data_IF_413031346357
#
_entry.id   IF_413031346357
#
_cell.length_a   1.000
_cell.length_b   1.000
_cell.length_c   1.000
_cell.angle_alpha   90.00
_cell.angle_beta   90.00
_cell.angle_gamma   90.00
#
_symmetry.space_group_name_H-M   'P 1'
#
loop_
_entity.id
_entity.type
_entity.pdbx_description
1 polymer ?
#
# COMPACT_ATOMS: atom_id res chain seq x y z
N UNK A 1 -11.77 17.26 -0.83
CA UNK A 1 -12.41 17.33 -1.92
C UNK A 1 -11.90 17.33 -3.31
N UNK A 2 -10.77 17.99 -3.72
CA UNK A 2 -10.11 18.10 -4.66
C UNK A 2 -9.45 16.87 -5.13
N UNK A 3 -8.71 16.30 -4.16
CA UNK A 3 -8.22 14.57 -4.51
C UNK A 3 -9.68 13.59 -5.06
N UNK A 4 -10.66 13.74 -4.43
CA UNK A 4 -11.80 13.42 -4.94
C UNK A 4 -12.14 13.34 -6.34
N UNK A 5 -12.17 14.96 -6.74
CA UNK A 5 -12.71 15.29 -8.18
C UNK A 5 -11.29 15.13 -8.96
N UNK A 6 -10.55 15.12 -8.69
CA UNK A 6 -9.03 15.02 -10.02
C UNK A 6 -9.16 13.44 -10.07
N UNK A 7 -9.50 12.36 -9.34
CA UNK A 7 -9.22 10.92 -9.65
C UNK A 7 -10.74 10.34 -10.32
N UNK A 8 -11.84 11.29 -9.70
CA UNK A 8 -13.04 11.26 -10.75
C UNK A 8 -12.65 11.94 -12.25
N UNK A 9 -12.19 13.13 -11.79
CA UNK A 9 -11.89 13.43 -13.77
C UNK A 9 -11.05 12.14 -14.21
N UNK A 10 -10.49 11.75 -14.10
CA UNK A 10 -9.35 10.62 -15.47
C UNK A 10 -9.67 9.60 -15.04
N UNK A 11 -10.96 8.91 -14.15
CA UNK A 11 -11.52 7.75 -14.32
C UNK A 11 -12.33 7.53 -15.04
N UNK A 12 -13.04 9.20 -15.35
CA UNK A 12 -14.30 9.30 -16.42
C UNK A 12 -13.34 9.70 -18.37
N UNK A 13 -12.05 9.46 -17.91
CA UNK A 13 -11.46 9.96 -19.65
C UNK A 13 -11.27 8.70 -20.64
N UNK A 14 -11.48 7.64 -20.07
CA UNK A 14 -10.94 6.28 -20.50
C UNK A 14 -11.26 5.05 -19.77
N UNK A 15 -11.36 4.05 -20.49
CA UNK A 15 -11.61 2.39 -20.41
C UNK A 15 -10.33 1.65 -20.67
N UNK A 16 -9.67 0.47 -19.88
CA UNK A 16 -9.01 -0.76 -20.42
C UNK A 16 -10.01 -1.67 -20.01
N UNK A 17 -10.51 -2.32 -21.22
CA UNK A 17 -11.98 -3.07 -20.75
C UNK A 17 -11.57 -3.96 -19.84
N UNK A 18 -10.61 -4.72 -20.06
CA UNK A 18 -10.21 -5.73 -19.07
C UNK A 18 -9.78 -5.18 -17.73
N UNK A 19 -8.71 -4.13 -17.52
CA UNK A 19 -8.06 -4.00 -16.09
C UNK A 19 -9.24 -3.06 -15.69
N UNK A 20 -10.17 -2.63 -16.49
CA UNK A 20 -11.00 -1.66 -15.91
C UNK A 20 -12.36 -1.99 -15.16
N UNK A 21 -12.78 -2.90 -15.38
CA UNK A 21 -14.01 -3.89 -15.17
C UNK A 21 -13.63 -5.13 -14.74
N UNK A 22 -12.60 -5.79 -14.52
CA UNK A 22 -12.37 -6.57 -13.32
C UNK A 22 -12.75 -6.58 -11.95
N UNK A 23 -12.91 -5.46 -11.41
CA UNK A 23 -13.27 -5.27 -10.34
C UNK A 23 -14.84 -4.72 -9.55
N UNK A 24 -15.29 -4.14 -10.97
CA UNK A 24 -16.45 -3.81 -11.22
C UNK A 24 -17.17 -5.05 -10.88
N UNK A 25 -17.30 -6.11 -11.98
CA UNK A 25 -17.70 -7.18 -12.36
C UNK A 25 -17.91 -7.88 -10.87
N UNK A 26 -16.73 -8.15 -10.19
CA UNK A 26 -16.37 -9.05 -9.32
C UNK A 26 -17.28 -8.26 -7.82
N UNK A 27 -17.13 -7.12 -7.94
CA UNK A 27 -17.42 -6.26 -6.73
C UNK A 27 -19.10 -6.45 -7.09
N UNK A 28 -19.80 -6.25 -7.87
CA UNK A 28 -21.24 -6.59 -8.44
C UNK A 28 -21.27 -7.75 -7.83
N UNK A 29 -20.75 -8.99 -8.53
CA UNK A 29 -20.90 -10.30 -7.82
C UNK A 29 -21.07 -10.89 -6.58
N UNK A 30 -20.60 -9.90 -4.96
CA UNK A 30 -20.31 -10.14 -4.22
C UNK A 30 -22.25 -9.42 -3.72
N UNK A 31 -22.67 -8.72 -4.45
CA UNK A 31 -24.22 -8.50 -4.55
C UNK A 31 -25.16 -9.77 -4.40
N UNK A 32 -24.77 -10.23 -5.75
CA UNK A 32 -25.08 -11.23 -5.91
C UNK A 32 -25.61 -12.56 -4.80
N UNK A 33 -24.68 -12.77 -4.42
CA UNK A 33 -24.14 -13.50 -3.27
C UNK A 33 -23.23 -14.79 -3.76
N UNK A 34 -22.23 -14.16 -4.95
CA UNK A 34 -21.38 -14.86 -5.09
C UNK A 34 -19.77 -14.76 -4.58
N UNK A 35 -19.06 -15.55 -3.88
CA UNK A 35 -17.45 -15.16 -3.14
C UNK A 35 -16.46 -15.27 -3.60
N UNK A 36 -15.64 -15.20 -3.85
CA UNK A 36 -14.13 -15.05 -3.82
C UNK A 36 -13.34 -16.29 -3.36
N UNK A 37 -12.62 -17.13 -4.45
CA UNK A 37 -12.61 -18.18 -3.97
C UNK A 37 -13.61 -19.45 -3.45
N UNK A 38 -14.60 -19.19 -3.61
CA UNK A 38 -15.61 -20.35 -4.00
C UNK A 38 -16.63 -20.43 -4.93
N UNK A 39 -17.05 -19.31 -5.30
CA UNK A 39 -18.04 -18.87 -6.83
C UNK A 39 -16.88 -18.80 -7.89
N UNK A 40 -16.16 -18.00 -7.65
CA UNK A 40 -14.44 -17.59 -8.76
C UNK A 40 -13.94 -17.65 -8.14
N UNK A 41 -12.56 -17.70 -9.11
CA UNK A 41 -10.97 -17.87 -9.16
C UNK A 41 -10.93 -16.26 -8.88
N UNK A 42 -9.89 -15.81 -8.41
CA UNK A 42 -9.14 -14.38 -7.93
C UNK A 42 -8.05 -14.49 -8.24
N UNK A 43 -7.06 -13.60 -9.19
CA UNK A 43 -5.72 -13.64 -9.73
C UNK A 43 -5.29 -12.38 -8.83
N UNK A 44 -6.19 -11.47 -8.47
CA UNK A 44 -5.91 -10.03 -7.44
C UNK A 44 -6.42 -10.89 -5.97
N UNK A 45 -6.36 -9.37 -5.01
CA UNK A 45 -6.76 -9.88 -3.44
C UNK A 45 -8.40 -9.68 -3.75
N UNK A 46 -8.80 -10.55 -2.17
CA UNK A 46 -10.19 -10.21 -2.45
C UNK A 46 -10.48 -8.67 -1.53
N UNK A 47 -10.15 -7.72 -1.14
CA UNK A 47 -10.00 -6.94 -0.63
C UNK A 47 -10.89 -5.95 -1.26
N UNK A 48 -10.32 -5.61 -2.43
CA UNK A 48 -10.67 -4.86 -3.56
C UNK A 48 -11.85 -5.14 -3.90
N UNK A 49 -12.95 -6.23 -4.14
CA UNK A 49 -13.80 -6.73 -4.50
C UNK A 49 -15.01 -6.24 -3.26
N UNK A 50 -14.60 -6.87 -1.91
CA UNK A 50 -15.48 -6.20 -0.95
C UNK A 50 -15.40 -4.48 -0.69
N UNK A 51 -14.78 -4.42 -0.74
CA UNK A 51 -14.48 -3.04 -0.74
C UNK A 51 -15.65 -1.88 -1.97
N UNK A 52 -15.16 -2.94 -2.90
CA UNK A 52 -16.16 -2.10 -4.06
C UNK A 52 -17.29 -2.51 -3.88
N UNK A 53 -17.79 -3.98 -3.14
CA UNK A 53 -19.04 -4.19 -3.38
C UNK A 53 -19.54 -3.03 -2.02
N UNK A 54 -19.22 -2.64 -0.90
CA UNK A 54 -18.94 -1.56 0.08
C UNK A 54 -20.20 -0.49 -0.42
N UNK A 55 -19.21 -0.10 -1.50
CA UNK A 55 -19.87 0.88 -2.53
C UNK A 55 -20.88 1.19 -2.82
N UNK A 56 -20.67 0.02 -3.99
CA UNK A 56 -22.15 -0.48 -4.72
C UNK A 56 -23.42 -0.52 -3.82
N UNK A 57 -23.04 -1.34 -2.28
CA UNK A 57 -24.40 -1.44 -1.24
C UNK A 57 -24.52 0.07 -0.86
N UNK A 58 -24.13 1.05 -1.01
CA UNK A 58 -24.42 2.56 -0.38
C UNK A 58 -24.65 3.34 -1.77
N UNK A 59 -24.01 3.59 -2.75
CA UNK A 59 -23.90 4.90 -3.91
C UNK A 59 -24.88 3.69 -5.12
N UNK A 60 -25.13 2.84 -5.40
CA UNK A 60 -25.91 1.93 -6.37
C UNK A 60 -24.35 1.32 -7.50
N UNK A 61 -24.97 0.40 -7.84
CA UNK A 61 -24.06 -0.34 -8.96
C UNK A 61 -24.00 0.43 -10.45
N UNK A 62 -23.01 1.88 -10.52
CA UNK A 62 -22.96 1.98 -11.38
C UNK A 62 -21.68 3.14 -11.79
N UNK A 63 -20.79 3.48 -12.79
CA UNK A 63 -19.52 4.15 -12.91
C UNK A 63 -19.28 4.63 -11.83
N UNK A 64 -19.79 5.63 -11.57
CA UNK A 64 -19.41 7.14 -10.27
C UNK A 64 -19.03 6.25 -9.30
N UNK A 65 -20.22 5.02 -8.68
CA UNK A 65 -19.91 4.71 -7.34
C UNK A 65 -18.45 3.57 -7.49
N UNK A 66 -18.42 3.51 -8.62
CA UNK A 66 -16.99 2.50 -8.80
C UNK A 66 -15.46 3.78 -9.03
N UNK A 67 -15.56 4.61 -9.64
CA UNK A 67 -14.73 5.65 -9.43
C UNK A 67 -14.45 6.47 -8.14
N UNK A 68 -15.48 5.69 -7.69
CA UNK A 68 -15.45 6.72 -6.00
C UNK A 68 -14.59 6.04 -5.24
N UNK A 69 -14.91 4.73 -5.26
CA UNK A 69 -13.72 3.85 -4.74
C UNK A 69 -12.52 4.36 -4.19
N UNK A 70 -12.03 4.33 -5.77
CA UNK A 70 -10.18 5.00 -5.81
C UNK A 70 -10.42 6.54 -5.57
N UNK A 71 -11.39 7.10 -5.61
CA UNK A 71 -11.02 8.21 -5.38
C UNK A 71 -11.02 8.41 -3.88
N UNK A 72 -11.64 7.72 -3.60
CA UNK A 72 -11.80 7.64 -1.82
C UNK A 72 -10.60 7.55 -1.05
N UNK A 73 -9.84 6.51 -2.36
CA UNK A 73 -8.62 5.67 -1.42
C UNK A 73 -7.33 6.99 -1.52
N UNK A 74 -7.27 7.57 -3.14
CA UNK A 74 -6.49 8.41 -3.13
C UNK A 74 -6.90 9.76 -2.13
N UNK A 75 -8.00 10.56 -1.79
CA UNK A 75 -8.39 11.11 -0.88
C UNK A 75 -7.76 10.70 0.54
N UNK A 76 -7.80 9.70 0.74
CA UNK A 76 -7.44 9.03 2.18
C UNK A 76 -5.59 9.60 2.59
N UNK A 77 -5.05 8.73 1.34
CA UNK A 77 -3.61 8.90 0.94
C UNK A 77 -3.07 10.45 1.28
N UNK A 78 -3.80 11.57 0.47
CA UNK A 78 -3.91 13.33 -0.02
C UNK A 78 -3.90 13.49 1.70
N UNK A 79 -4.78 13.02 2.42
CA UNK A 79 -5.12 13.36 3.92
C UNK A 79 -3.80 12.92 4.93
N UNK A 80 -4.00 11.98 4.90
CA UNK A 80 -2.36 11.25 5.55
C UNK A 80 -1.16 11.67 5.43
N UNK A 81 -1.15 11.78 4.50
CA UNK A 81 0.53 12.72 3.75
C UNK A 81 0.45 13.79 4.14
N UNK A 82 -0.80 14.61 4.39
CA UNK A 82 -1.01 16.48 5.16
C UNK A 82 -0.54 15.82 6.78
N UNK A 83 -1.23 15.06 7.45
CA UNK A 83 -0.97 15.13 8.42
C UNK A 83 0.46 14.44 9.20
N UNK A 84 1.02 13.58 8.03
CA UNK A 84 2.53 13.24 8.66
C UNK A 84 3.70 14.64 8.17
N UNK A 85 2.95 15.42 7.26
CA UNK A 85 4.01 15.60 6.82
C UNK A 85 3.88 17.25 8.23
N UNK A 86 2.86 17.30 8.39
CA UNK A 86 2.40 18.22 9.51
C UNK A 86 3.24 17.72 10.52
N UNK A 87 3.50 16.41 11.28
CA UNK A 87 4.05 16.04 12.45
C UNK A 87 5.28 16.09 12.07
N UNK A 88 5.95 16.21 10.83
CA UNK A 88 7.06 16.76 11.15
C UNK A 88 7.67 17.90 10.92
N UNK A 89 6.60 18.66 11.21
CA UNK A 89 6.42 20.40 11.32
C UNK A 89 6.96 21.21 10.28
N UNK A 90 6.64 20.59 9.30
CA UNK A 90 6.57 21.81 8.05
C UNK A 90 5.86 22.25 8.01
N UNK A 91 5.47 23.65 7.00
CA UNK A 91 4.92 24.90 7.24
C UNK A 91 3.76 24.07 6.16
N UNK A 92 2.54 24.36 6.73
CA UNK A 92 1.30 24.34 6.48
C UNK A 92 0.66 24.77 4.79
N UNK A 93 1.22 25.45 4.65
CA UNK A 93 1.12 25.62 2.89
C UNK A 93 1.88 24.74 2.14
N UNK A 94 3.30 24.31 2.45
CA UNK A 94 4.13 23.56 1.93
C UNK A 94 3.34 21.71 2.28
N UNK A 95 2.74 21.81 3.15
CA UNK A 95 2.09 20.35 3.68
C UNK A 95 0.62 20.51 2.93
N UNK A 96 -0.40 21.62 2.72
CA UNK A 96 -0.90 21.35 1.87
C UNK A 96 -0.42 20.85 0.52
N UNK A 97 0.59 21.46 -0.34
CA UNK A 97 0.72 21.78 -1.63
C UNK A 97 1.45 20.17 -1.91
N UNK A 98 2.17 19.41 -0.65
CA UNK A 98 2.93 18.34 -1.17
C UNK A 98 1.58 17.10 -1.09
N UNK A 99 0.50 17.32 -0.33
CA UNK A 99 -1.19 16.78 -0.99
C UNK A 99 -1.70 16.62 -1.88
N UNK A 100 -1.28 17.76 -2.15
CA UNK A 100 -1.64 18.27 -3.31
C UNK A 100 -1.28 17.02 -4.58
N UNK A 101 -0.19 17.19 -4.79
CA UNK A 101 0.77 16.37 -5.65
C UNK A 101 0.38 15.24 -5.35
N UNK A 102 0.67 14.27 -4.29
CA UNK A 102 0.13 13.15 -3.92
C UNK A 102 -1.15 12.82 -4.86
N UNK A 103 -2.08 13.71 -4.23
CA UNK A 103 -3.64 13.47 -5.36
C UNK A 103 -3.34 13.56 -6.71
N UNK A 104 -2.60 14.42 -7.38
CA UNK A 104 -2.38 14.23 -8.94
C UNK A 104 -1.59 12.88 -9.02
N UNK A 105 -0.58 12.37 -8.57
CA UNK A 105 0.50 11.28 -8.97
C UNK A 105 -0.11 10.55 -8.38
N UNK A 106 -1.00 9.72 -7.53
CA UNK A 106 -1.47 8.79 -6.85
C UNK A 106 -2.38 7.66 -8.13
N UNK A 107 -3.75 7.74 -7.56
CA UNK A 107 -5.11 6.86 -8.15
C UNK A 107 -4.96 7.71 -9.76
N UNK A 108 -5.01 8.91 -9.90
CA UNK A 108 -5.35 9.43 -10.90
C UNK A 108 -4.54 8.65 -12.05
N UNK A 109 -3.32 8.18 -12.29
CA UNK A 109 -2.42 7.35 -12.76
C UNK A 109 -3.78 6.19 -13.58
N UNK A 110 -4.35 5.27 -12.46
CA UNK A 110 -5.28 4.23 -12.52
C UNK A 110 -6.55 5.27 -13.01
N UNK A 111 -7.04 5.78 -12.46
CA UNK A 111 -8.42 6.27 -12.23
C UNK A 111 -9.57 5.20 -11.87
N UNK A 112 -9.30 4.23 -11.80
CA UNK A 112 -10.04 2.90 -11.72
C UNK A 112 -9.65 2.57 -10.36
N UNK A 113 -10.66 1.47 -9.26
CA UNK A 113 -10.01 0.26 -8.65
C UNK A 113 -8.85 -0.48 -9.16
N UNK A 114 -7.58 -0.97 -9.01
CA UNK A 114 -6.34 -1.52 -9.36
C UNK A 114 -5.66 -2.12 -8.10
N UNK A 115 -5.25 -3.54 -8.36
CA UNK A 115 -4.65 -4.31 -7.30
C UNK A 115 -3.04 -3.65 -6.76
N UNK A 116 -2.42 -3.29 -8.18
CA UNK A 116 -0.97 -3.03 -7.54
C UNK A 116 -1.42 -1.44 -6.92
N UNK A 117 -2.13 -0.53 -7.06
CA UNK A 117 -1.88 0.34 -7.02
C UNK A 117 -2.45 0.39 -5.41
N UNK A 118 -3.99 -0.61 -5.01
CA UNK A 118 -4.36 -0.80 -3.64
C UNK A 118 -3.60 -1.23 -2.61
N UNK A 119 -2.56 -2.23 -3.20
CA UNK A 119 -1.49 -2.71 -2.23
C UNK A 119 -0.30 -2.01 -2.20
N UNK A 120 -0.02 -1.28 -3.27
CA UNK A 120 0.75 -0.30 -2.59
C UNK A 120 0.76 1.07 -1.69
N UNK A 121 -0.98 1.56 -1.94
CA UNK A 121 -1.24 2.47 -1.39
C UNK A 121 -2.00 2.16 0.78
N UNK A 122 -2.38 1.02 0.70
CA UNK A 122 -2.63 0.69 1.61
C UNK A 122 -0.82 0.11 2.64
N UNK A 123 -0.06 0.09 1.62
CA UNK A 123 1.36 -0.08 2.73
C UNK A 123 1.86 1.10 2.98
N UNK A 124 2.13 2.43 1.91
CA UNK A 124 2.04 3.32 2.16
C UNK A 124 1.25 4.07 3.30
N UNK A 125 0.09 3.84 3.71
CA UNK A 125 -0.88 3.92 4.85
C UNK A 125 0.03 4.01 6.28
N UNK A 126 0.31 2.15 6.01
CA UNK A 126 1.23 1.14 6.98
C UNK A 126 2.26 1.66 7.45
N UNK A 127 3.11 2.15 6.64
CA UNK A 127 4.55 3.34 6.46
C UNK A 127 4.02 4.33 7.15
N UNK A 128 3.25 5.48 6.99
CA UNK A 128 2.51 6.27 7.01
C UNK A 128 2.78 6.19 8.60
N UNK A 129 1.43 5.01 9.12
CA UNK A 129 1.46 5.10 10.18
C UNK A 129 2.74 4.34 11.55
N UNK A 130 3.20 3.92 10.79
CA UNK A 130 4.40 3.42 11.47
C UNK A 130 5.34 4.62 11.76
N UNK A 131 5.70 5.74 10.60
CA UNK A 131 6.58 7.22 11.04
C UNK A 131 6.02 7.65 12.34
N UNK A 132 4.05 7.76 12.37
CA UNK A 132 3.68 8.46 13.16
C UNK A 132 3.74 7.75 14.73
N UNK A 133 4.10 6.40 14.85
CA UNK A 133 4.13 5.55 15.73
C UNK A 133 5.13 5.69 16.26
N UNK A 134 6.41 5.93 15.65
CA UNK A 134 7.62 5.86 16.12
C UNK A 134 7.69 7.27 17.03
N UNK A 135 7.28 8.18 16.14
CA UNK A 135 7.28 9.82 16.83
C UNK A 135 6.40 10.30 17.74
N UNK A 136 5.51 9.97 17.72
CA UNK A 136 4.28 10.22 18.31
C UNK A 136 4.21 8.76 20.07
N UNK A 137 4.15 7.80 19.51
CA UNK A 137 3.84 6.29 20.39
C UNK A 137 2.92 6.31 21.03
N UNK A 138 1.67 6.84 20.10
CA UNK A 138 0.41 6.78 20.42
C UNK A 138 -0.27 5.19 19.88
N UNK A 139 -0.72 4.58 21.40
CA UNK A 139 -1.25 2.98 20.96
C UNK A 139 -1.87 2.96 19.55
N UNK A 140 -2.48 3.84 19.35
CA UNK A 140 -3.90 4.03 18.07
C UNK A 140 -2.93 3.18 16.82
N UNK A 141 -2.17 4.25 16.70
CA UNK A 141 -0.88 3.86 15.17
C UNK A 141 -0.22 2.13 15.45
N UNK A 142 0.07 1.57 16.28
CA UNK A 142 0.69 0.58 16.80
C UNK A 142 -1.04 -0.35 16.42
N UNK A 143 -1.78 -0.02 16.94
CA UNK A 143 -3.21 -0.83 16.33
C UNK A 143 -2.97 -1.16 14.83
N UNK A 144 -3.42 0.39 14.66
CA UNK A 144 -3.96 0.66 12.88
C UNK A 144 -2.88 -0.44 11.82
N UNK A 145 -1.66 0.06 11.86
CA UNK A 145 -0.27 -0.38 11.40
C UNK A 145 -0.61 -1.84 10.69
N UNK A 146 -0.61 -2.67 11.01
CA UNK A 146 -0.39 -4.15 10.69
C UNK A 146 -2.06 -4.15 10.14
N UNK A 147 -3.39 -3.59 10.06
CA UNK A 147 -4.72 -4.01 9.58
C UNK A 147 -4.59 -3.20 7.94
N UNK A 148 -3.93 -1.79 7.91
CA UNK A 148 -3.31 -1.41 6.96
C UNK A 148 -2.53 -2.59 5.58
N UNK A 149 -1.24 -2.80 6.78
CA UNK A 149 -0.79 -4.37 5.83
C UNK A 149 -1.60 -5.44 5.42
N UNK A 150 -2.28 -5.90 6.39
CA UNK A 150 -3.74 -7.06 6.08
C UNK A 150 -4.62 -6.48 4.85
N UNK A 151 -4.66 -5.09 5.21
CA UNK A 151 -6.06 -4.88 3.45
C UNK A 151 -4.63 -4.67 2.31
N UNK A 152 -3.64 -4.11 2.82
CA UNK A 152 -2.67 -4.00 1.60
C UNK A 152 -2.11 -5.86 0.96
N UNK A 153 -1.86 -6.09 1.64
CA UNK A 153 -1.57 -7.54 1.32
C UNK A 153 -2.75 -8.47 0.67
N UNK A 154 -4.31 -8.34 1.22
CA UNK A 154 -5.42 -8.60 1.00
C UNK A 154 -5.72 -7.93 -0.67
N UNK A 155 -5.03 -6.69 -0.85
CA UNK A 155 -5.26 -6.47 -2.14
C UNK A 155 -4.30 -7.34 -3.57
N UNK A 156 -3.21 -7.41 -3.29
CA UNK A 156 -2.14 -7.92 -3.59
C UNK A 156 -0.95 -8.21 -2.89
N UNK A 157 -0.19 -9.10 -2.58
CA UNK A 157 0.93 -10.08 -1.67
C UNK A 157 1.94 -9.04 -2.37
N UNK A 158 2.49 -9.65 -3.84
CA UNK A 158 4.15 -8.68 -4.21
C UNK A 158 4.41 -7.42 -3.26
N UNK A 159 3.69 -6.20 -3.41
CA UNK A 159 4.40 -5.39 -3.02
C UNK A 159 4.23 -4.81 -1.21
N UNK A 160 2.85 -5.57 -0.84
CA UNK A 160 2.96 -5.52 0.37
C UNK A 160 3.72 -6.26 1.27
N UNK A 161 4.67 -7.23 0.66
CA UNK A 161 5.26 -8.53 1.24
C UNK A 161 6.38 -7.93 1.70
N UNK A 162 7.27 -7.23 0.50
CA UNK A 162 8.46 -6.53 0.58
C UNK A 162 7.96 -5.26 1.51
N UNK A 163 7.19 -4.93 1.86
CA UNK A 163 7.06 -3.57 2.71
C UNK A 163 6.67 -3.72 3.69
N UNK A 164 5.99 -5.17 3.99
CA UNK A 164 5.83 -5.56 5.26
C UNK A 164 7.47 -6.20 5.97
N UNK A 165 7.95 -6.98 4.84
CA UNK A 165 9.27 -7.38 5.43
C UNK A 165 10.41 -6.28 5.55
N UNK A 166 10.44 -4.85 5.20
CA UNK A 166 10.95 -4.22 4.90
C UNK A 166 10.74 -3.34 6.75
N UNK A 167 9.35 -3.85 7.16
CA UNK A 167 8.72 -2.72 8.06
C UNK A 167 9.35 -4.12 9.06
N UNK A 168 9.27 -5.36 9.05
CA UNK A 168 9.56 -6.30 10.82
C UNK A 168 11.17 -5.40 10.71
N UNK A 169 12.04 -5.65 9.61
CA UNK A 169 13.36 -5.14 10.06
C UNK A 169 13.86 -3.94 10.65
N UNK A 170 12.90 -2.81 10.32
CA UNK A 170 12.25 -1.08 11.19
C UNK A 170 12.62 -1.38 12.33
N UNK A 171 11.22 -2.30 12.63
CA UNK A 171 10.57 -2.43 14.12
C UNK A 171 11.65 -3.14 14.67
N UNK A 172 12.23 -4.39 13.93
CA UNK A 172 13.31 -5.01 15.08
C UNK A 172 14.40 -3.94 15.57
N UNK A 173 14.87 -3.36 14.65
CA UNK A 173 16.45 -2.20 14.54
C UNK A 173 15.60 -1.41 15.83
N UNK A 174 14.53 -0.73 15.74
CA UNK A 174 13.09 0.38 17.21
C UNK A 174 13.63 -0.36 18.21
N UNK A 175 13.44 -1.48 18.23
CA UNK A 175 13.12 -2.33 19.71
C UNK A 175 14.59 -2.74 19.99
N UNK A 176 15.66 -2.76 19.17
CA UNK A 176 17.36 -2.91 19.78
C UNK A 176 18.13 -1.84 20.12
N UNK A 177 17.65 -0.60 19.81
CA UNK A 177 18.32 0.85 19.70
C UNK A 177 17.43 1.17 20.99
N UNK A 178 16.15 1.45 20.58
CA UNK A 178 15.38 1.94 21.93
C UNK A 178 14.79 0.93 23.12
N UNK A 179 15.22 -0.20 23.06
CA UNK A 179 14.70 -0.69 24.18
C UNK A 179 13.09 -0.78 24.69
N UNK A 180 12.07 -0.46 23.74
CA UNK A 180 11.04 -0.49 23.18
C UNK A 180 10.31 -2.06 22.55
N UNK A 181 9.67 -2.22 23.33
CA UNK A 181 8.88 -3.59 22.53
C UNK A 181 7.30 -3.70 23.07
N UNK A 182 7.04 -2.46 23.48
CA UNK A 182 5.29 -2.67 23.86
C UNK A 182 4.16 -2.45 22.35
N UNK A 183 5.16 -2.10 21.32
CA UNK A 183 3.77 -2.42 19.95
C UNK A 183 4.07 -3.65 19.57
N UNK A 184 4.56 -4.51 20.23
CA UNK A 184 4.67 -6.21 19.30
C UNK A 184 3.24 -6.62 20.47
N UNK A 185 2.68 -5.71 21.52
CA UNK A 185 1.65 -6.35 22.11
C UNK A 185 0.91 -5.62 21.45
N UNK A 186 0.41 -4.55 21.08
CA UNK A 186 -0.19 -3.34 20.50
C UNK A 186 -0.62 -3.96 18.68
N UNK A 187 -0.07 -4.52 17.99
CA UNK A 187 -0.19 -4.42 16.68
C UNK A 187 -0.18 -6.15 16.54
N UNK A 188 -0.13 -7.20 17.55
CA UNK A 188 0.00 -8.40 17.35
C UNK A 188 -1.59 -9.12 17.87
N UNK A 189 -2.38 -7.84 18.80
CA UNK A 189 -3.33 -8.14 19.36
C UNK A 189 -4.53 -7.95 18.19
N UNK A 190 -4.91 -6.43 17.87
CA UNK A 190 -5.46 -6.38 16.03
C UNK A 190 -5.04 -7.10 15.43
N UNK A 191 -3.58 -7.58 14.89
CA UNK A 191 -3.54 -8.78 13.73
C UNK A 191 -4.14 -10.00 13.99
N UNK A 192 -4.51 -10.39 15.49
CA UNK A 192 -5.23 -11.83 15.78
C UNK A 192 -6.41 -11.35 16.00
N UNK A 193 -6.93 -10.34 16.28
CA UNK A 193 -8.74 -9.84 16.12
C UNK A 193 -9.18 -10.03 14.70
N UNK A 194 -8.01 -9.18 13.45
CA UNK A 194 -8.58 -8.95 12.41
C UNK A 194 -8.26 -11.01 11.70
N UNK A 195 -7.38 -11.81 11.70
CA UNK A 195 -7.30 -13.14 11.40
C UNK A 195 -8.58 -13.66 12.02
N UNK A 196 -8.85 -13.89 13.56
CA UNK A 196 -10.22 -13.97 13.85
C UNK A 196 -11.32 -13.47 12.65
N UNK A 197 -11.92 -12.12 12.24
CA UNK A 197 -12.77 -11.81 11.30
C UNK A 197 -12.37 -12.27 9.83
N UNK A 198 -11.66 -12.25 9.42
CA UNK A 198 -11.33 -13.41 8.49
C UNK A 198 -11.88 -14.72 8.08
N UNK A 199 -11.42 -15.53 9.25
CA UNK A 199 -11.92 -16.78 9.35
C UNK A 199 -13.50 -16.96 9.47
N UNK A 200 -14.04 -15.77 10.76
CA UNK A 200 -15.63 -15.90 10.94
C UNK A 200 -16.34 -15.42 9.30
N UNK A 201 -15.82 -14.68 8.54
CA UNK A 201 -16.31 -14.16 7.40
C UNK A 201 -15.99 -15.51 6.10
N UNK A 202 -15.14 -15.83 6.55
CA UNK A 202 -14.68 -16.97 5.36
C UNK A 202 -15.74 -18.23 5.92
N UNK A 203 -15.88 -18.81 6.79
CA UNK A 203 -17.15 -19.86 7.45
C UNK A 203 -18.27 -19.25 6.75
N UNK A 204 -18.72 -17.95 7.23
CA UNK A 204 -19.97 -17.43 7.14
C UNK A 204 -20.39 -17.67 5.56
N UNK A 205 -19.56 -17.29 4.46
CA UNK A 205 -19.40 -17.16 3.10
C UNK A 205 -19.36 -18.86 2.75
N UNK A 206 -19.09 -20.19 3.16
CA UNK A 206 -18.52 -20.91 2.82
C UNK A 206 -17.29 -21.17 2.10
N UNK A 207 -16.54 -20.39 2.04
CA UNK A 207 -14.71 -20.61 1.68
C UNK A 207 -14.22 -21.89 2.22
N UNK A 208 -13.76 -22.76 1.80
CA UNK A 208 -12.57 -23.91 2.31
C UNK A 208 -11.35 -23.09 2.37
N UNK A 209 -10.69 -23.27 3.30
CA UNK A 209 -9.60 -23.12 3.74
C UNK A 209 -8.43 -23.52 2.83
N UNK A 210 -8.66 -24.55 1.99
CA UNK A 210 -7.56 -25.28 1.08
C UNK A 210 -7.94 -24.19 -0.33
N UNK A 211 -9.08 -23.79 -0.32
CA UNK A 211 -9.33 -23.15 -1.98
C UNK A 211 -8.86 -21.14 -1.37
N UNK A 212 -8.90 -20.83 -0.44
CA UNK A 212 -7.93 -19.97 -0.03
C UNK A 212 -6.61 -20.16 -0.28
N UNK A 213 -5.88 -21.26 0.64
CA UNK A 213 -4.23 -21.48 0.00
C UNK A 213 -4.18 -21.38 -1.25
N UNK A 214 -4.94 -22.25 -2.17
CA UNK A 214 -4.43 -23.10 -3.27
C UNK A 214 -4.33 -21.42 -4.16
N UNK A 215 -5.97 -20.36 -4.27
CA UNK A 215 -5.83 -19.79 -5.32
C UNK A 215 -5.08 -18.67 -4.77
N UNK A 216 -5.14 -18.12 -3.58
CA UNK A 216 -4.32 -16.74 -3.06
C UNK A 216 -2.50 -17.05 -2.71
N UNK A 217 -2.03 -18.02 -2.46
CA UNK A 217 -1.21 -18.29 -1.38
C UNK A 217 0.04 -18.94 -2.51
N UNK A 218 -0.83 -20.11 -3.36
CA UNK A 218 0.70 -21.54 -3.75
C UNK A 218 0.18 -20.87 -5.39
N UNK A 219 -0.96 -20.13 -5.83
CA UNK A 219 -1.09 -20.21 -7.37
C UNK A 219 -0.12 -18.84 -7.86
N UNK A 220 -0.44 -17.65 -6.98
CA UNK A 220 0.50 -16.58 -6.97
C UNK A 220 2.09 -17.19 -7.05
N UNK A 221 2.40 -17.57 -6.26
CA UNK A 221 4.11 -18.08 -5.88
C UNK A 221 4.19 -18.87 -7.59
N UNK A 222 3.84 -19.53 -8.10
CA UNK A 222 3.77 -20.57 -9.38
C UNK A 222 4.27 -18.95 -10.63
N UNK A 223 3.03 -18.54 -10.51
CA UNK A 223 4.03 -17.01 -11.10
C UNK A 223 4.87 -16.04 -10.86
N UNK A 224 5.10 -15.68 -9.97
CA UNK A 224 5.84 -15.33 -8.92
C UNK A 224 7.29 -15.94 -9.83
N UNK A 225 7.56 -17.07 -9.38
CA UNK A 225 9.04 -18.19 -9.86
C UNK A 225 9.20 -17.08 -11.11
N UNK A 226 8.05 -18.10 -12.28
CA UNK A 226 8.36 -17.38 -13.76
C UNK A 226 8.86 -15.96 -14.25
N UNK A 227 8.51 -15.53 -13.30
CA UNK A 227 8.71 -13.72 -13.70
C UNK A 227 10.54 -13.55 -12.38
N UNK A 228 10.73 -14.30 -11.53
CA UNK A 228 12.05 -14.24 -11.55
C UNK A 228 13.15 -14.59 -12.17
N UNK A 229 12.78 -16.16 -13.08
CA UNK A 229 13.77 -16.73 -14.21
C UNK A 229 14.08 -15.55 -15.03
N UNK A 230 12.84 -14.72 -15.39
CA UNK A 230 12.91 -13.62 -17.16
C UNK A 230 12.90 -12.42 -16.31
N UNK A 231 13.90 -11.99 -15.40
CA UNK A 231 14.16 -10.53 -14.68
C UNK A 231 15.20 -10.41 -15.58
N UNK A 232 15.11 -9.33 -16.33
CA UNK A 232 15.87 -8.38 -16.87
C UNK A 232 16.43 -7.21 -15.82
N UNK A 233 17.66 -7.78 -15.67
CA UNK A 233 18.62 -7.19 -14.81
C UNK A 233 19.10 -5.34 -15.24
N UNK A 234 18.71 -4.98 -16.49
CA UNK A 234 19.67 -4.45 -17.54
C UNK A 234 19.41 -2.76 -16.96
N UNK A 235 20.84 -2.25 -16.87
CA UNK A 235 21.09 -0.78 -16.35
C UNK A 235 19.55 0.15 -16.76
N UNK A 236 19.15 0.02 -18.21
CA UNK A 236 18.08 0.28 -18.35
C UNK A 236 16.82 0.23 -17.55
N UNK A 237 16.63 -0.86 -16.83
CA UNK A 237 15.22 -1.15 -16.12
C UNK A 237 15.35 -0.92 -14.75
N UNK A 238 17.04 -0.78 -14.07
CA UNK A 238 17.46 -0.26 -12.71
C UNK A 238 17.07 1.29 -12.84
N UNK A 239 18.03 1.16 -13.12
CA UNK A 239 18.57 3.13 -13.57
C UNK A 239 18.00 4.10 -14.53
N UNK A 240 17.57 3.84 -15.93
CA UNK A 240 16.93 4.53 -17.08
C UNK A 240 15.48 4.63 -16.10
N UNK A 241 14.73 3.96 -15.75
CA UNK A 241 12.97 3.95 -15.49
C UNK A 241 12.93 4.26 -14.21
N UNK A 242 13.70 4.13 -13.55
CA UNK A 242 13.77 4.80 -12.17
C UNK A 242 14.30 6.32 -11.65
N UNK A 243 14.61 7.18 -12.77
CA UNK A 243 15.94 7.92 -12.72
C UNK A 243 15.57 9.16 -12.18
N UNK A 244 13.55 9.80 -12.08
CA UNK A 244 13.39 10.63 -11.65
C UNK A 244 13.27 10.65 -10.15
N UNK A 245 12.86 9.20 -9.73
CA UNK A 245 12.61 8.89 -8.61
C UNK A 245 14.08 8.70 -7.60
N UNK A 246 15.27 8.11 -8.23
CA UNK A 246 16.94 8.56 -7.94
C UNK A 246 17.05 10.18 -7.82
N UNK A 247 16.61 11.05 -8.48
CA UNK A 247 16.98 12.30 -8.61
C UNK A 247 16.39 12.12 -7.03
N UNK A 248 15.44 12.42 -6.61
CA UNK A 248 14.72 13.07 -5.39
C UNK A 248 15.26 12.10 -4.29
N UNK A 249 14.90 10.85 -4.07
CA UNK A 249 16.25 10.19 -2.97
C UNK A 249 17.49 10.73 -3.05
N UNK A 250 18.65 10.80 -4.09
CA UNK A 250 19.88 11.07 -3.67
C UNK A 250 20.19 12.40 -2.91
N UNK A 251 19.43 13.87 -2.71
CA UNK A 251 19.92 14.08 -1.35
C UNK A 251 19.75 13.60 -0.30
N UNK A 252 18.27 13.32 -0.21
CA UNK A 252 18.19 12.44 1.18
C UNK A 252 19.15 11.30 1.50
N UNK A 253 19.61 10.27 0.68
CA UNK A 253 20.69 9.63 1.25
C UNK A 253 21.81 10.03 1.13
N UNK A 254 22.27 10.87 0.58
CA UNK A 254 23.60 11.88 0.88
C UNK A 254 23.50 12.49 1.80
N UNK A 255 22.34 13.13 2.66
CA UNK A 255 22.54 13.59 3.73
C UNK A 255 22.46 12.82 4.51
N UNK A 256 21.74 12.20 5.04
CA UNK A 256 21.84 10.28 5.58
C UNK A 256 23.01 9.91 5.86
N UNK A 257 23.43 9.62 4.85
CA UNK A 257 24.99 9.10 4.94
C UNK A 257 26.08 10.01 5.72
N UNK A 258 26.11 11.54 5.26
CA UNK A 258 27.10 12.20 5.84
C UNK A 258 26.62 12.22 7.58
N UNK A 259 25.79 12.18 8.04
CA UNK A 259 25.15 12.01 9.21
C UNK A 259 25.57 11.26 10.05
N UNK A 260 25.39 9.91 9.55
CA UNK A 260 26.11 8.64 9.27
C UNK A 260 27.70 8.53 10.24
N UNK A 261 28.44 9.19 9.27
CA UNK A 261 29.63 9.40 9.44
C UNK A 261 30.75 10.65 10.35
N UNK A 262 29.36 11.98 10.54
CA UNK A 262 30.27 12.52 11.42
C UNK A 262 29.88 13.09 12.07
N UNK A 263 28.19 12.87 12.69
CA UNK A 263 27.45 13.02 13.70
C UNK A 263 27.34 11.57 14.80
N UNK A 264 27.69 11.72 16.02
CA UNK A 264 28.21 10.54 16.85
C UNK A 264 26.68 10.77 17.53
N UNK A 265 26.01 9.26 17.43
CA UNK A 265 25.02 8.97 17.51
C UNK A 265 23.91 8.75 16.92
N UNK A 266 23.90 9.39 15.70
CA UNK A 266 22.57 9.47 15.20
C UNK A 266 21.77 8.25 14.67
N UNK A 267 22.67 7.16 14.68
CA UNK A 267 21.87 5.99 14.24
C UNK A 267 20.89 5.74 15.49
N UNK A 268 20.92 6.43 16.70
CA UNK A 268 19.80 6.34 17.73
C UNK A 268 18.57 7.44 17.35
N UNK A 269 18.75 8.26 16.58
CA UNK A 269 17.88 9.27 16.34
C UNK A 269 16.60 8.92 15.59
N UNK A 270 15.11 9.51 15.53
CA UNK A 270 13.75 9.39 15.21
C UNK A 270 14.45 9.37 13.76
N UNK A 271 15.06 10.15 13.29
CA UNK A 271 15.32 10.89 11.83
C UNK A 271 16.15 9.55 11.23
N UNK A 272 17.02 9.31 11.73
CA UNK A 272 17.65 8.14 11.17
C UNK A 272 16.82 7.01 10.52
N UNK A 273 15.73 6.49 11.56
CA UNK A 273 14.72 5.57 11.18
C UNK A 273 13.71 5.86 10.17
N UNK A 274 13.26 7.24 10.48
CA UNK A 274 12.49 8.00 9.26
C UNK A 274 13.33 7.72 8.12
N UNK A 275 14.69 8.50 8.08
CA UNK A 275 14.85 7.86 6.86
C UNK A 275 15.17 6.52 5.98
N UNK A 276 15.14 5.39 6.95
CA UNK A 276 15.07 3.60 6.84
C UNK A 276 14.06 3.58 6.21
N UNK A 277 12.97 3.80 6.74
CA UNK A 277 11.70 3.87 6.42
C UNK A 277 11.17 4.18 5.09
N UNK A 278 11.60 5.19 4.65
CA UNK A 278 11.62 5.74 3.19
C UNK A 278 12.39 5.03 2.33
N UNK A 279 13.56 5.10 2.36
CA UNK A 279 14.42 3.92 1.90
C UNK A 279 14.02 2.76 1.11
N UNK A 280 13.71 2.02 2.38
CA UNK A 280 13.13 0.80 2.08
C UNK A 280 11.68 0.82 1.35
N UNK A 281 10.68 1.64 1.53
CA UNK A 281 9.68 2.05 1.13
C UNK A 281 9.65 2.09 -0.73
N UNK A 282 10.92 3.04 -0.40
CA UNK A 282 11.24 3.00 -1.87
C UNK A 282 12.05 1.99 -2.46
N UNK A 283 12.73 1.04 -2.04
CA UNK A 283 13.52 0.13 -2.28
C UNK A 283 12.51 -0.68 -3.29
N UNK A 284 11.52 -1.22 -2.46
CA UNK A 284 10.42 -2.53 -1.88
C UNK A 284 9.92 -2.11 -3.15
N UNK A 285 9.40 -0.86 -3.32
CA UNK A 285 8.75 -0.46 -4.28
C UNK A 285 9.10 -0.31 -6.22
N UNK A 286 10.39 -0.08 -6.08
CA UNK A 286 11.19 -0.25 -7.14
C UNK A 286 11.16 -1.79 -7.51
N UNK A 287 11.41 -2.46 -6.28
CA UNK A 287 11.65 -3.65 -7.05
C UNK A 287 10.54 -4.66 -7.40
N UNK A 288 9.37 -4.39 -6.52
CA UNK A 288 8.15 -4.69 -7.20
C UNK A 288 7.85 -4.40 -8.46
N UNK A 289 8.00 -2.88 -8.67
CA UNK A 289 7.85 -2.38 -10.49
C UNK A 289 8.68 -3.19 -11.23
N UNK A 290 10.10 -3.65 -11.00
CA UNK A 290 11.13 -4.67 -11.95
C UNK A 290 10.09 -5.91 -12.11
N UNK A 291 10.08 -6.84 -11.07
CA UNK A 291 9.01 -7.79 -11.18
C UNK A 291 7.96 -7.62 -12.28
N UNK A 292 7.26 -6.71 -12.09
CA UNK A 292 5.54 -7.14 -12.51
C UNK A 292 5.63 -6.84 -14.00
N UNK A 293 6.80 -5.91 -14.22
CA UNK A 293 6.96 -5.55 -15.98
C UNK A 293 5.47 -4.76 -16.09
N UNK A 294 4.64 -3.77 -14.88
CA UNK A 294 3.97 -3.34 -15.30
C UNK A 294 4.41 -1.64 -15.81
N UNK A 295 2.92 -0.92 -16.08
CA UNK A 295 3.51 0.83 -16.13
C UNK A 295 3.77 0.79 -14.73
N UNK A 296 4.40 2.00 -14.79
CA UNK A 296 5.52 2.25 -13.56
C UNK A 296 3.87 3.77 -12.42
N UNK A 297 3.53 3.39 -11.77
CA UNK A 297 2.37 4.02 -11.42
C UNK A 297 2.82 4.31 -9.35
N UNK A 298 4.69 4.15 -9.35
CA UNK A 298 4.90 4.81 -8.29
C UNK A 298 5.91 6.30 -8.11
N UNK A 299 4.85 6.89 -9.17
CA UNK A 299 5.17 8.19 -9.37
C UNK A 299 4.40 9.06 -7.89
N UNK A 300 4.18 8.90 -7.25
CA UNK A 300 3.60 9.42 -6.37
C UNK A 300 5.08 9.40 -4.74
N UNK A 301 5.39 8.61 -4.82
CA UNK A 301 6.93 9.05 -3.92
C UNK A 301 7.74 9.88 -3.80
#
# INVERSE_FOLDING_TARGET
>A
MFSLLINQYYGNKGIFPIDSFAYFDTGFRILLGEYPFKDYWIIHGPFIDYFQSFFFIIFGTNWQSYVLHASFVNALLALTTFIVLKNFKLNIYLCFVYSLFVSVLAYPSSGTPFADHHSAFFSLLGVYFLILAISNEHKLYWILLPLLFCFAFLSKQVPSFYIIMSTAVILTLYSLINKKFYWIKYSLSSLVLFVIFLMIMGRVQGISFSSFIDQYILYPQTLGAERYNDIDISVKNILYRFKFIYIVALPLLYINLKKIFFEKNYLKEKDFLNFLILFFLTFSLIMHQILTKNQIFIFFL
#
